data_IF_545022084600
#
_entry.id   IF_545022084600
#
_cell.length_a   1.000
_cell.length_b   1.000
_cell.length_c   1.000
_cell.angle_alpha   90.00
_cell.angle_beta   90.00
_cell.angle_gamma   90.00
#
_symmetry.space_group_name_H-M   'P 1'
#
loop_
_entity.id
_entity.type
_entity.pdbx_description
1 polymer ?
#
# COMPACT_ATOMS: atom_id res chain seq x y z
N UNK A 1 -19.65 42.51 -56.47
CA UNK A 1 -20.16 42.72 -55.03
C UNK A 1 -19.69 41.63 -54.03
N UNK A 2 -18.17 42.05 -53.62
CA UNK A 2 -18.01 40.66 -52.43
C UNK A 2 -18.76 41.26 -51.12
N UNK A 3 -18.56 40.20 -50.39
CA UNK A 3 -19.58 40.10 -49.25
C UNK A 3 -18.76 40.99 -48.07
N UNK A 4 -19.42 41.36 -47.04
CA UNK A 4 -19.45 42.20 -45.72
C UNK A 4 -18.43 41.45 -45.03
N UNK A 5 -17.02 42.31 -44.17
CA UNK A 5 -16.37 41.24 -43.44
C UNK A 5 -16.81 42.09 -41.91
N UNK A 6 -17.16 40.89 -41.12
CA UNK A 6 -18.00 40.84 -40.05
C UNK A 6 -17.08 41.29 -39.00
N UNK A 7 -16.99 42.79 -38.01
CA UNK A 7 -16.29 43.16 -37.77
C UNK A 7 -16.23 42.33 -36.03
N UNK A 8 -15.27 41.60 -35.38
CA UNK A 8 -15.18 41.08 -33.92
C UNK A 8 -15.22 42.27 -33.27
N UNK A 9 -15.97 42.38 -32.25
CA UNK A 9 -15.57 43.27 -31.11
C UNK A 9 -14.33 42.73 -29.81
N UNK A 10 -13.75 43.58 -29.88
CA UNK A 10 -12.97 43.72 -28.68
C UNK A 10 -12.78 42.57 -27.48
N UNK A 11 -11.82 41.49 -27.22
CA UNK A 11 -11.78 41.19 -26.38
C UNK A 11 -11.22 42.15 -24.47
N UNK A 12 -12.01 41.97 -23.58
CA UNK A 12 -11.23 43.21 -22.39
C UNK A 12 -10.05 42.41 -22.16
N UNK A 13 -9.37 43.62 -21.18
CA UNK A 13 -8.29 42.65 -20.78
C UNK A 13 -8.68 42.15 -19.21
N UNK A 14 -7.58 40.81 -19.52
CA UNK A 14 -7.66 39.47 -18.66
C UNK A 14 -7.37 40.39 -16.87
N UNK A 15 -8.13 40.40 -15.87
CA UNK A 15 -7.99 40.61 -14.33
C UNK A 15 -6.95 40.33 -13.99
N UNK A 16 -5.79 41.33 -13.24
CA UNK A 16 -4.51 41.33 -12.53
C UNK A 16 -4.86 39.68 -11.66
N UNK A 17 -4.32 38.43 -11.61
CA UNK A 17 -3.91 37.68 -11.02
C UNK A 17 -3.40 37.96 -9.45
N UNK A 18 -3.64 38.26 -8.32
CA UNK A 18 -3.35 38.54 -7.35
C UNK A 18 -2.60 36.89 -6.90
N UNK A 19 -0.98 37.00 -6.76
CA UNK A 19 -0.01 35.88 -6.03
C UNK A 19 -0.70 35.64 -4.68
N UNK A 20 -0.81 34.37 -4.60
CA UNK A 20 -0.90 34.03 -3.59
C UNK A 20 0.43 33.59 -2.37
N UNK A 21 0.48 33.79 -1.51
CA UNK A 21 2.14 33.87 -0.60
C UNK A 21 2.03 32.37 -0.46
N UNK A 22 3.57 32.26 -1.11
CA UNK A 22 4.55 30.89 -1.13
C UNK A 22 4.76 30.66 0.80
N UNK A 23 3.94 29.59 1.09
CA UNK A 23 4.47 29.18 2.72
C UNK A 23 5.30 28.57 2.47
N UNK A 24 6.79 28.71 3.18
CA UNK A 24 7.67 27.73 3.24
C UNK A 24 7.49 26.43 3.73
N UNK A 25 8.51 25.73 3.30
CA UNK A 25 8.41 23.63 3.15
C UNK A 25 8.25 23.65 4.99
N UNK A 26 7.40 23.28 5.71
CA UNK A 26 7.27 22.99 6.94
C UNK A 26 8.32 21.34 6.78
N UNK A 27 9.64 21.35 6.85
CA UNK A 27 10.40 20.15 7.17
C UNK A 27 10.11 19.43 8.60
N UNK A 28 9.12 18.85 8.49
CA UNK A 28 9.12 17.80 10.14
C UNK A 28 10.41 16.90 10.20
N UNK A 29 11.54 17.44 10.90
CA UNK A 29 12.18 16.16 11.01
C UNK A 29 12.12 15.11 12.29
N UNK A 30 11.37 14.56 12.39
CA UNK A 30 10.76 13.19 13.08
C UNK A 30 12.09 12.59 13.99
N UNK A 31 12.53 13.19 14.61
CA UNK A 31 13.63 12.63 15.80
C UNK A 31 13.05 11.62 16.81
N UNK A 32 13.38 10.04 16.16
CA UNK A 32 12.46 9.15 16.63
C UNK A 32 14.01 8.62 18.04
N UNK A 33 13.44 9.27 19.48
CA UNK A 33 14.52 8.59 19.94
C UNK A 33 14.75 7.41 20.51
N UNK A 34 15.67 6.34 20.85
CA UNK A 34 15.31 5.27 20.94
C UNK A 34 14.71 4.40 22.32
N UNK A 35 14.18 5.66 23.12
CA UNK A 35 13.16 5.11 24.39
C UNK A 35 11.90 4.95 23.40
N UNK A 36 11.42 5.43 22.17
CA UNK A 36 10.17 4.83 21.58
C UNK A 36 10.56 3.49 21.41
N UNK A 37 11.66 2.84 20.65
CA UNK A 37 11.23 1.37 19.91
C UNK A 37 10.87 0.90 21.58
N UNK A 38 11.34 0.83 22.56
CA UNK A 38 10.67 0.38 23.72
C UNK A 38 9.16 0.20 24.11
N UNK A 39 8.98 1.37 24.31
CA UNK A 39 7.00 1.20 24.73
C UNK A 39 6.44 0.38 23.67
N UNK A 40 6.70 0.22 22.29
CA UNK A 40 6.23 -0.97 21.37
C UNK A 40 6.50 -2.12 21.68
N UNK A 41 7.81 -2.23 22.75
CA UNK A 41 7.56 -3.69 23.12
C UNK A 41 6.15 -4.49 24.01
N UNK A 42 5.53 -3.30 24.92
CA UNK A 42 4.77 -4.02 26.01
C UNK A 42 2.91 -3.70 25.04
N UNK A 43 2.69 -2.91 24.45
CA UNK A 43 1.56 -2.68 23.62
C UNK A 43 1.29 -4.26 22.96
N UNK A 44 0.24 -4.84 23.68
CA UNK A 44 -0.34 -6.19 22.53
C UNK A 44 -0.87 -5.76 20.96
N UNK A 45 -0.18 -5.53 20.12
CA UNK A 45 -0.72 -5.60 18.64
C UNK A 45 -1.97 -6.85 18.76
N UNK A 46 -2.70 -6.60 19.00
CA UNK A 46 -3.88 -7.69 18.97
C UNK A 46 -4.67 -7.26 17.59
N UNK A 47 -4.24 -7.09 15.91
CA UNK A 47 -4.71 -7.30 15.22
C UNK A 47 -4.12 -7.31 13.51
N UNK A 48 -2.98 -7.66 13.77
CA UNK A 48 -1.87 -8.61 12.96
C UNK A 48 -2.55 -9.91 12.90
N UNK A 49 -3.43 -10.31 11.60
CA UNK A 49 -4.18 -11.47 10.97
C UNK A 49 -2.65 -12.59 11.32
N UNK A 50 -2.83 -13.17 12.87
CA UNK A 50 -1.56 -13.95 12.45
C UNK A 50 -1.73 -15.08 11.39
N UNK A 51 -0.69 -15.91 11.09
CA UNK A 51 -0.59 -17.06 10.26
C UNK A 51 -1.09 -18.39 11.12
N UNK A 52 -2.29 -18.89 10.79
CA UNK A 52 -3.11 -20.13 10.76
C UNK A 52 -1.96 -20.81 11.30
N UNK A 53 -1.86 -21.14 12.85
CA UNK A 53 -1.20 -21.63 13.95
C UNK A 53 -0.56 -20.80 14.92
N UNK A 54 -1.44 -20.67 16.09
CA UNK A 54 -0.91 -20.22 17.45
C UNK A 54 0.43 -20.59 18.27
N UNK A 55 1.48 -20.59 17.33
CA UNK A 55 2.52 -20.60 17.83
C UNK A 55 3.62 -19.25 17.64
N UNK A 56 4.33 -18.95 17.75
CA UNK A 56 6.02 -18.20 17.53
C UNK A 56 6.92 -19.03 16.74
N UNK A 57 6.46 -19.65 15.65
CA UNK A 57 7.16 -20.57 14.85
C UNK A 57 8.04 -19.89 14.41
N UNK A 58 9.36 -19.73 14.57
CA UNK A 58 10.69 -18.77 14.01
C UNK A 58 10.35 -19.66 12.47
N UNK A 59 10.41 -18.30 11.56
CA UNK A 59 10.74 -18.73 10.17
C UNK A 59 11.52 -19.87 9.76
N UNK A 60 12.78 -20.11 10.35
CA UNK A 60 13.85 -21.72 10.37
C UNK A 60 13.04 -22.91 11.09
N UNK A 61 12.11 -22.87 11.59
CA UNK A 61 11.73 -24.10 12.10
C UNK A 61 10.28 -24.84 10.56
N UNK A 62 9.66 -23.20 10.21
CA UNK A 62 8.65 -23.58 9.08
C UNK A 62 9.32 -23.84 7.95
N UNK A 63 10.50 -23.83 7.67
CA UNK A 63 11.75 -24.48 6.66
C UNK A 63 12.57 -25.39 6.62
N UNK A 64 12.67 -25.94 8.19
CA UNK A 64 12.97 -26.90 8.49
C UNK A 64 12.05 -28.20 8.50
N UNK A 65 10.92 -28.17 8.69
CA UNK A 65 9.73 -28.62 8.64
C UNK A 65 9.08 -29.17 6.91
N UNK A 66 9.22 -28.34 6.16
CA UNK A 66 9.02 -27.94 4.45
C UNK A 66 10.00 -28.90 3.81
N UNK A 67 11.54 -29.29 4.43
CA UNK A 67 12.57 -29.34 3.74
C UNK A 67 12.53 -30.86 4.52
N UNK A 68 11.83 -31.47 5.85
CA UNK A 68 11.75 -32.67 6.33
C UNK A 68 11.51 -33.73 5.09
N UNK A 69 11.83 -34.23 4.21
CA UNK A 69 11.75 -35.64 4.06
C UNK A 69 12.91 -36.28 2.93
N UNK A 70 13.46 -35.02 1.95
CA UNK A 70 14.50 -35.31 1.30
C UNK A 70 15.51 -35.33 1.85
N UNK A 71 16.77 -35.43 2.36
CA UNK A 71 17.96 -34.85 2.52
C UNK A 71 18.92 -35.05 1.30
N UNK A 72 18.75 -34.42 0.38
CA UNK A 72 19.93 -33.76 -0.94
C UNK A 72 20.71 -33.46 -0.56
N UNK A 73 22.00 -33.01 0.16
CA UNK A 73 22.86 -32.22 -0.23
C UNK A 73 22.63 -31.18 -0.69
N UNK A 74 22.38 -29.79 -0.75
CA UNK A 74 22.29 -28.57 -1.50
C UNK A 74 23.91 -28.75 -1.44
N UNK A 75 24.54 -28.61 -2.98
CA UNK A 75 25.81 -28.80 -3.15
C UNK A 75 25.77 -27.58 -3.91
N UNK A 76 26.30 -26.22 -3.79
CA UNK A 76 25.98 -24.88 -4.24
C UNK A 76 26.80 -25.07 -5.79
N UNK A 77 27.66 -25.66 -5.44
CA UNK A 77 29.18 -25.96 -6.59
C UNK A 77 28.18 -26.59 -7.58
N UNK A 78 27.94 -27.64 -7.37
CA UNK A 78 26.69 -28.47 -8.35
C UNK A 78 25.66 -27.46 -9.18
N UNK A 79 24.94 -26.55 -8.13
CA UNK A 79 24.16 -25.69 -9.12
C UNK A 79 24.89 -24.88 -10.14
N UNK A 80 25.68 -23.85 -9.49
CA UNK A 80 26.68 -23.25 -10.20
C UNK A 80 27.04 -23.78 -11.18
N UNK A 81 27.59 -25.34 -11.74
CA UNK A 81 27.43 -25.95 -12.61
C UNK A 81 26.29 -25.70 -13.31
N UNK A 82 25.19 -26.09 -13.55
CA UNK A 82 23.95 -27.00 -13.92
C UNK A 82 23.29 -25.34 -14.44
N UNK A 83 23.50 -24.74 -13.38
CA UNK A 83 22.94 -23.67 -14.20
C UNK A 83 23.80 -22.65 -15.30
N UNK A 84 25.65 -22.62 -15.32
CA UNK A 84 26.32 -22.55 -16.45
C UNK A 84 25.65 -23.09 -17.76
N UNK A 85 25.32 -24.42 -17.08
CA UNK A 85 25.11 -24.83 -18.91
C UNK A 85 23.66 -24.48 -19.00
N UNK A 86 22.43 -24.01 -18.42
CA UNK A 86 21.44 -23.25 -19.25
C UNK A 86 21.72 -22.96 -20.62
N UNK A 87 22.54 -22.17 -21.22
CA UNK A 87 22.84 -21.54 -22.20
C UNK A 87 23.53 -22.41 -23.18
N UNK A 88 23.21 -23.74 -23.26
CA UNK A 88 23.19 -25.24 -24.18
C UNK A 88 22.12 -25.55 -24.83
N UNK A 89 20.99 -25.24 -23.35
CA UNK A 89 20.13 -25.36 -24.04
C UNK A 89 19.35 -25.13 -25.01
N UNK A 90 18.94 -25.06 -26.35
CA UNK A 90 18.34 -24.36 -27.39
C UNK A 90 16.81 -23.95 -27.39
N UNK A 91 16.25 -25.07 -26.27
CA UNK A 91 14.58 -25.03 -25.96
C UNK A 91 14.79 -26.32 -25.14
N UNK A 92 13.12 -25.20 -24.28
CA UNK A 92 12.52 -26.10 -23.28
C UNK A 92 12.23 -27.62 -23.04
N UNK A 93 12.22 -28.12 -21.76
CA UNK A 93 11.59 -29.34 -21.79
C UNK A 93 10.10 -29.54 -22.51
N UNK A 94 9.84 -30.41 -23.45
CA UNK A 94 8.45 -30.80 -23.47
C UNK A 94 7.25 -30.36 -22.56
N UNK A 95 8.15 -30.62 -21.14
CA UNK A 95 6.73 -30.72 -19.61
C UNK A 95 7.16 -29.32 -19.05
N UNK A 96 8.05 -28.20 -19.59
CA UNK A 96 7.81 -26.91 -19.25
C UNK A 96 6.71 -26.71 -18.83
N UNK A 97 6.12 -25.50 -18.19
CA UNK A 97 5.04 -24.82 -17.86
C UNK A 97 5.71 -23.12 -18.33
N UNK A 98 4.37 -22.80 -18.73
CA UNK A 98 3.93 -21.14 -19.10
C UNK A 98 4.54 -20.46 -18.48
N UNK A 99 5.10 -19.68 -18.33
CA UNK A 99 5.68 -18.58 -17.63
C UNK A 99 4.44 -17.58 -17.26
N UNK A 100 3.80 -17.43 -17.50
CA UNK A 100 2.36 -16.62 -17.32
C UNK A 100 1.10 -18.07 -16.36
N UNK A 101 0.78 -18.95 -17.14
CA UNK A 101 -0.68 -19.46 -16.85
C UNK A 101 0.11 -20.50 -15.88
N UNK A 102 1.36 -21.07 -16.05
CA UNK A 102 1.82 -22.26 -14.66
C UNK A 102 1.86 -23.66 -15.03
N UNK A 103 0.65 -23.67 -16.36
CA UNK A 103 0.68 -25.10 -16.65
C UNK A 103 1.02 -25.68 -18.00
N UNK A 104 1.54 -26.63 -17.80
CA UNK A 104 2.65 -27.31 -18.91
C UNK A 104 1.22 -27.10 -20.15
N UNK A 105 2.30 -27.39 -21.44
CA UNK A 105 1.70 -27.53 -22.19
C UNK A 105 2.44 -28.43 -23.57
N UNK A 106 1.45 -29.22 -24.64
CA UNK A 106 2.35 -29.93 -25.59
C UNK A 106 3.37 -29.18 -26.60
N UNK A 107 4.54 -29.39 -26.09
CA UNK A 107 5.72 -28.69 -26.27
C UNK A 107 6.49 -28.29 -27.31
N UNK A 108 5.42 -28.41 -28.90
CA UNK A 108 6.09 -28.40 -29.63
C UNK A 108 5.44 -26.60 -30.70
N UNK A 109 4.34 -25.77 -29.63
CA UNK A 109 4.02 -24.39 -29.55
C UNK A 109 4.26 -23.64 -28.40
N UNK A 110 5.57 -23.55 -28.11
CA UNK A 110 6.21 -22.59 -27.33
C UNK A 110 6.01 -21.23 -28.22
N UNK A 111 5.59 -20.04 -27.83
CA UNK A 111 5.38 -19.22 -28.00
C UNK A 111 6.80 -18.09 -27.13
N UNK A 112 7.68 -17.19 -27.80
CA UNK A 112 8.23 -16.40 -27.48
C UNK A 112 8.12 -14.99 -27.38
N UNK A 113 8.74 -14.29 -26.84
CA UNK A 113 8.50 -12.35 -26.56
C UNK A 113 9.33 -12.01 -27.61
N UNK A 114 9.21 -11.09 -28.63
CA UNK A 114 10.48 -10.54 -29.05
C UNK A 114 10.87 -9.30 -28.44
N UNK A 115 11.90 -9.33 -27.77
CA UNK A 115 12.27 -8.22 -26.71
C UNK A 115 12.72 -7.26 -28.31
N UNK A 116 13.68 -7.27 -29.24
CA UNK A 116 14.20 -6.64 -30.64
C UNK A 116 14.13 -7.28 -31.59
N UNK A 117 14.28 -6.41 -32.82
CA UNK A 117 13.91 -7.10 -33.83
C UNK A 117 15.64 -6.09 -34.43
N UNK A 118 16.52 -7.34 -34.98
CA UNK A 118 17.63 -6.58 -35.96
C UNK A 118 17.29 -6.69 -37.59
N UNK A 119 17.52 -5.32 -37.99
CA UNK A 119 17.19 -5.23 -39.10
C UNK A 119 18.14 -5.87 -40.53
N UNK A 120 19.68 -6.30 -39.86
CA UNK A 120 20.88 -6.01 -40.26
C UNK A 120 20.54 -7.66 -40.39
N UNK A 121 20.64 -8.72 -39.42
CA UNK A 121 20.71 -9.89 -39.33
C UNK A 121 18.95 -10.56 -39.73
N UNK A 122 18.09 -9.66 -39.78
CA UNK A 122 16.84 -10.11 -40.21
C UNK A 122 16.78 -11.09 -38.82
N UNK A 123 16.77 -11.11 -37.77
CA UNK A 123 16.16 -12.02 -36.67
C UNK A 123 16.24 -11.08 -35.42
N UNK A 124 14.90 -12.11 -34.89
CA UNK A 124 14.30 -11.64 -33.60
C UNK A 124 15.27 -11.98 -32.12
N UNK A 125 15.34 -11.17 -31.20
CA UNK A 125 15.60 -11.34 -30.03
C UNK A 125 14.58 -11.70 -29.20
N UNK A 126 14.16 -12.81 -28.38
CA UNK A 126 13.26 -13.19 -28.32
C UNK A 126 13.59 -13.67 -26.79
N UNK A 127 12.37 -13.87 -25.59
CA UNK A 127 12.74 -14.23 -24.25
C UNK A 127 11.37 -15.07 -23.91
N UNK A 128 11.28 -15.91 -22.97
CA UNK A 128 10.33 -16.84 -22.83
C UNK A 128 9.85 -18.18 -23.32
N UNK A 129 8.65 -18.77 -22.35
CA UNK A 129 8.46 -19.73 -22.86
C UNK A 129 6.45 -19.68 -22.41
N UNK A 130 5.96 -19.11 -23.40
CA UNK A 130 4.75 -19.15 -23.15
C UNK A 130 3.48 -20.48 -23.94
N UNK A 131 2.46 -20.40 -23.66
CA UNK A 131 1.10 -21.20 -24.55
C UNK A 131 0.29 -20.67 -25.48
N UNK A 132 0.71 -19.06 -25.59
CA UNK A 132 -0.30 -18.10 -26.35
C UNK A 132 0.38 -16.88 -26.21
N UNK A 133 0.75 -16.53 -27.60
CA UNK A 133 1.20 -15.02 -27.57
C UNK A 133 0.77 -14.01 -26.73
N UNK A 134 -0.81 -14.14 -26.45
CA UNK A 134 -1.37 -13.77 -24.73
C UNK A 134 -0.89 -13.71 -23.73
N UNK A 135 -0.68 -14.96 -23.75
CA UNK A 135 -0.05 -14.77 -22.48
C UNK A 135 1.67 -14.46 -22.32
N UNK A 136 2.49 -14.05 -23.69
CA UNK A 136 3.38 -13.52 -23.47
C UNK A 136 3.02 -12.03 -23.36
N UNK A 137 2.33 -11.36 -23.99
CA UNK A 137 1.86 -9.96 -23.83
C UNK A 137 1.38 -9.72 -22.85
N UNK A 138 0.86 -10.29 -21.84
CA UNK A 138 0.37 -10.27 -20.14
C UNK A 138 1.65 -9.74 -19.33
N UNK A 139 2.56 -11.00 -19.39
CA UNK A 139 3.49 -11.19 -18.82
C UNK A 139 4.55 -10.14 -19.22
N UNK A 140 4.25 -9.61 -20.21
CA UNK A 140 5.39 -8.15 -20.92
C UNK A 140 4.45 -6.93 -19.72
N UNK A 141 3.02 -6.81 -20.01
CA UNK A 141 3.07 -5.80 -19.27
C UNK A 141 2.90 -5.57 -17.73
N UNK A 142 2.91 -6.78 -17.70
CA UNK A 142 2.82 -7.61 -15.76
C UNK A 142 4.57 -6.71 -15.39
N UNK A 143 5.02 -6.87 -15.95
CA UNK A 143 6.75 -6.39 -15.64
C UNK A 143 6.59 -4.90 -15.60
N UNK A 144 7.23 -4.42 -14.06
CA UNK A 144 7.14 -3.11 -13.58
C UNK A 144 8.02 -2.26 -14.04
N UNK A 145 9.52 -3.08 -14.40
CA UNK A 145 10.61 -2.66 -14.57
C UNK A 145 10.81 -2.04 -15.82
N UNK A 146 9.45 -2.62 -17.16
CA UNK A 146 9.73 -1.82 -18.17
C UNK A 146 8.74 -0.94 -18.54
N UNK A 147 9.43 0.20 -19.08
CA UNK A 147 8.91 1.42 -19.15
C UNK A 147 7.73 1.15 -20.18
N UNK A 148 6.42 2.17 -20.36
CA UNK A 148 5.72 1.75 -21.41
C UNK A 148 5.93 2.01 -23.09
N UNK A 149 6.68 2.62 -23.18
CA UNK A 149 7.65 2.68 -24.78
C UNK A 149 8.61 1.22 -24.87
N UNK A 150 8.38 1.02 -23.88
CA UNK A 150 9.06 -0.81 -24.10
C UNK A 150 8.29 -2.26 -24.09
N UNK A 151 7.25 -1.75 -23.74
CA UNK A 151 6.09 -2.46 -23.23
C UNK A 151 5.40 -2.50 -24.82
N UNK A 152 5.24 -1.08 -25.03
CA UNK A 152 4.53 -1.06 -26.91
C UNK A 152 5.45 -1.80 -27.91
N UNK A 153 6.50 -1.09 -28.07
CA UNK A 153 7.54 -1.71 -28.73
C UNK A 153 7.31 -3.47 -28.93
N UNK A 154 7.05 -3.92 -27.63
CA UNK A 154 7.18 -5.43 -27.49
C UNK A 154 6.10 -6.13 -28.19
N UNK A 155 5.22 -5.24 -27.82
CA UNK A 155 3.45 -5.60 -28.11
C UNK A 155 3.43 -5.47 -29.83
N UNK A 156 4.27 -4.36 -30.42
CA UNK A 156 4.06 -4.14 -31.88
C UNK A 156 4.78 -4.84 -32.74
N UNK A 157 5.99 -5.62 -32.02
CA UNK A 157 6.74 -6.75 -32.39
C UNK A 157 6.23 -7.91 -32.57
N UNK A 158 5.72 -8.25 -31.16
CA UNK A 158 4.74 -9.76 -31.26
C UNK A 158 3.26 -9.46 -32.18
N UNK A 159 2.58 -8.52 -32.90
CA UNK A 159 1.58 -8.58 -33.66
C UNK A 159 2.43 -8.47 -35.29
N UNK A 160 3.69 -8.09 -34.92
CA UNK A 160 4.53 -8.35 -36.48
C UNK A 160 4.54 -9.67 -36.58
N UNK A 161 5.08 -10.29 -35.98
CA UNK A 161 5.95 -11.94 -35.73
C UNK A 161 4.12 -13.18 -35.60
N UNK A 162 3.28 -12.59 -35.01
CA UNK A 162 2.22 -13.76 -35.00
C UNK A 162 1.18 -13.10 -35.68
N UNK A 163 0.68 -11.68 -36.16
CA UNK A 163 -0.25 -11.48 -37.43
C UNK A 163 -0.83 -12.06 -37.65
N UNK A 164 0.36 -12.92 -38.60
CA UNK A 164 0.41 -13.93 -39.60
C UNK A 164 -0.69 -14.83 -39.03
N UNK A 165 -0.33 -15.74 -37.96
CA UNK A 165 -1.34 -16.70 -37.34
C UNK A 165 -2.74 -16.59 -37.30
N UNK A 166 -3.01 -15.32 -36.89
CA UNK A 166 -4.12 -14.83 -36.17
C UNK A 166 -4.77 -13.09 -37.27
N UNK A 167 -5.44 -14.01 -38.64
CA UNK A 167 -5.43 -13.15 -39.32
C UNK A 167 -6.64 -12.10 -39.06
N UNK A 168 -7.92 -12.33 -37.78
CA UNK A 168 -9.59 -12.24 -37.81
C UNK A 168 -9.33 -11.90 -36.12
N UNK A 169 -8.21 -11.80 -35.69
CA UNK A 169 -8.27 -11.22 -33.99
C UNK A 169 -6.85 -10.74 -33.44
N UNK A 170 -6.97 -9.43 -33.01
CA UNK A 170 -6.03 -9.10 -32.04
C UNK A 170 -4.99 -9.54 -31.48
N UNK A 171 -4.16 -9.76 -31.07
CA UNK A 171 -3.53 -10.28 -29.77
C UNK A 171 -3.43 -9.08 -28.73
N UNK A 172 -4.50 -9.88 -27.18
CA UNK A 172 -4.89 -9.37 -26.32
C UNK A 172 -4.42 -9.88 -25.34
N UNK A 173 -4.28 -8.89 -24.94
CA UNK A 173 -3.28 -9.44 -23.34
C UNK A 173 -4.12 -10.24 -22.51
N UNK A 174 -3.95 -11.42 -21.84
CA UNK A 174 -4.40 -12.63 -21.25
C UNK A 174 -4.56 -11.83 -20.01
N UNK A 175 -5.76 -12.67 -19.04
CA UNK A 175 -5.91 -12.23 -18.10
C UNK A 175 -4.99 -12.91 -16.75
N UNK A 176 -5.18 -12.10 -15.75
CA UNK A 176 -4.12 -12.08 -14.81
C UNK A 176 -4.12 -14.36 -14.21
N UNK A 177 -2.92 -14.75 -13.86
CA UNK A 177 -3.24 -15.86 -13.82
C UNK A 177 -3.92 -16.15 -12.21
N UNK A 178 -4.25 -15.24 -11.68
CA UNK A 178 -5.20 -15.64 -9.92
C UNK A 178 -6.87 -15.92 -11.00
N UNK A 179 -7.06 -15.79 -11.91
CA UNK A 179 -8.40 -16.38 -12.00
C UNK A 179 -8.19 -17.80 -12.13
N UNK A 180 -7.39 -18.60 -12.36
CA UNK A 180 -7.50 -19.98 -12.26
C UNK A 180 -7.34 -20.44 -10.89
N UNK A 181 -7.99 -22.01 -11.35
CA UNK A 181 -8.27 -22.35 -9.68
C UNK A 181 -6.71 -22.75 -9.48
N UNK A 182 -5.71 -22.80 -9.92
CA UNK A 182 -4.32 -23.31 -9.31
C UNK A 182 -3.92 -22.37 -8.64
N UNK A 183 -4.32 -20.66 -8.13
CA UNK A 183 -3.64 -19.51 -7.47
C UNK A 183 -5.78 -19.49 -6.80
N UNK A 184 -6.26 -20.20 -6.39
CA UNK A 184 -7.47 -20.03 -5.78
C UNK A 184 -8.76 -19.30 -6.39
N UNK A 185 -8.83 -18.78 -7.97
CA UNK A 185 -9.86 -18.46 -8.63
C UNK A 185 -10.95 -19.65 -8.86
N UNK A 186 -11.90 -19.14 -10.25
CA UNK A 186 -12.87 -19.78 -10.59
C UNK A 186 -12.49 -20.56 -11.54
N UNK A 187 -11.96 -19.99 -12.38
CA UNK A 187 -11.61 -21.30 -13.89
C UNK A 187 -10.75 -22.46 -14.21
N UNK A 188 -10.83 -23.54 -14.94
CA UNK A 188 -10.03 -24.42 -14.43
C UNK A 188 -9.36 -23.77 -16.18
N UNK A 189 -8.28 -24.54 -16.44
CA UNK A 189 -7.09 -23.74 -17.74
C UNK A 189 -7.91 -24.41 -19.19
N UNK A 190 -8.47 -25.48 -19.08
CA UNK A 190 -9.25 -25.36 -20.42
C UNK A 190 -9.85 -24.10 -20.78
N UNK A 191 -10.77 -23.38 -19.56
CA UNK A 191 -12.01 -22.57 -19.58
C UNK A 191 -11.39 -20.88 -20.06
N UNK A 192 -9.69 -21.03 -19.39
CA UNK A 192 -9.04 -19.93 -19.66
C UNK A 192 -8.54 -20.16 -21.07
N UNK A 193 -8.06 -21.15 -21.73
CA UNK A 193 -7.37 -20.98 -23.22
C UNK A 193 -8.63 -20.65 -24.14
N UNK A 194 -10.04 -21.42 -23.53
CA UNK A 194 -11.08 -20.87 -24.57
C UNK A 194 -11.78 -19.70 -24.55
N UNK A 195 -11.02 -19.33 -23.42
CA UNK A 195 -11.68 -17.57 -23.41
C UNK A 195 -10.39 -16.77 -23.92
N UNK A 196 -9.42 -17.56 -23.94
CA UNK A 196 -8.17 -16.72 -25.02
C UNK A 196 -9.03 -16.14 -26.19
N UNK A 197 -9.44 -17.59 -27.02
CA UNK A 197 -9.66 -17.64 -28.27
C UNK A 197 -11.19 -17.13 -28.65
N UNK A 198 -11.78 -16.66 -27.71
CA UNK A 198 -13.02 -16.37 -27.61
C UNK A 198 -13.56 -15.12 -27.33
N UNK A 199 -12.52 -14.56 -26.72
CA UNK A 199 -12.31 -13.49 -25.73
C UNK A 199 -13.19 -12.07 -26.93
N UNK A 200 -14.15 -11.25 -26.82
CA UNK A 200 -14.24 -10.18 -27.84
C UNK A 200 -13.64 -8.97 -26.43
N UNK A 201 -13.60 -8.80 -25.37
CA UNK A 201 -12.99 -8.31 -24.05
C UNK A 201 -12.54 -8.27 -22.99
N UNK A 202 -11.42 -7.74 -22.57
CA UNK A 202 -10.07 -8.03 -22.25
C UNK A 202 -11.00 -7.80 -20.56
N UNK A 203 -10.14 -8.69 -19.62
CA UNK A 203 -10.93 -9.05 -18.57
C UNK A 203 -9.54 -8.73 -17.25
N UNK A 204 -9.88 -7.58 -16.49
CA UNK A 204 -9.10 -6.48 -15.78
C UNK A 204 -9.45 -7.64 -14.15
N UNK A 205 -8.72 -7.48 -13.65
CA UNK A 205 -9.07 -7.93 -12.11
C UNK A 205 -8.63 -6.34 -11.28
N UNK A 206 -9.90 -5.89 -10.67
CA UNK A 206 -9.78 -4.83 -9.53
C UNK A 206 -9.66 -5.07 -8.44
N UNK A 207 -8.37 -4.80 -8.23
CA UNK A 207 -7.84 -4.77 -6.25
C UNK A 207 -8.89 -3.79 -5.42
N UNK A 208 -9.52 -4.53 -4.59
CA UNK A 208 -10.37 -3.40 -3.87
C UNK A 208 -9.46 -2.39 -3.02
N UNK A 209 -10.02 -1.60 -2.70
CA UNK A 209 -9.06 0.00 -2.23
C UNK A 209 -8.83 -0.80 -0.84
N UNK A 210 -7.80 0.14 -0.52
CA UNK A 210 -7.25 0.01 1.04
C UNK A 210 -7.97 0.80 1.64
N UNK A 211 -9.36 -0.28 2.70
CA UNK A 211 -10.54 0.51 3.56
C UNK A 211 -9.39 1.19 4.81
N UNK A 212 -9.31 2.58 4.90
CA UNK A 212 -8.82 3.35 5.90
C UNK A 212 -10.39 3.08 6.82
N UNK A 213 -9.93 2.63 8.05
CA UNK A 213 -10.59 2.67 8.70
C UNK A 213 -10.31 3.83 10.05
N UNK A 214 -11.55 4.86 10.10
CA UNK A 214 -11.30 5.86 11.11
C UNK A 214 -11.38 5.73 12.15
N UNK A 215 -10.28 6.20 13.41
CA UNK A 215 -10.30 5.52 14.43
C UNK A 215 -11.51 6.82 15.43
N UNK A 216 -12.34 5.44 15.76
CA UNK A 216 -13.66 6.07 16.73
C UNK A 216 -12.91 6.23 17.50
N UNK A 217 -13.14 7.72 18.02
CA UNK A 217 -12.95 8.22 19.73
C UNK A 217 -14.36 8.13 20.10
N UNK A 218 -13.71 7.17 21.19
CA UNK A 218 -14.80 7.78 22.83
C UNK A 218 -15.01 8.73 23.59
N UNK A 219 -15.94 9.90 23.29
CA UNK A 219 -15.98 10.24 24.36
C UNK A 219 -16.49 10.26 25.34
N UNK A 220 -16.70 9.39 25.82
CA UNK A 220 -16.61 9.40 27.51
C UNK A 220 -15.53 10.33 28.16
N UNK A 221 -15.92 11.22 28.33
CA UNK A 221 -15.40 12.24 29.15
C UNK A 221 -15.32 11.52 30.79
N UNK A 222 -14.17 11.93 30.95
CA UNK A 222 -13.75 11.63 32.65
C UNK A 222 -14.55 12.21 33.36
N UNK A 223 -15.89 11.55 33.78
CA UNK A 223 -16.39 12.76 34.61
C UNK A 223 -16.07 12.12 35.82
N UNK A 224 -14.83 12.96 36.42
CA UNK A 224 -14.08 13.55 37.39
C UNK A 224 -13.98 14.70 37.88
N UNK A 225 -14.69 15.86 37.03
CA UNK A 225 -15.01 16.97 37.90
C UNK A 225 -16.49 17.33 38.16
N UNK A 226 -17.46 16.39 38.84
CA UNK A 226 -18.36 16.03 39.49
C UNK A 226 -17.88 16.89 40.87
N UNK A 227 -17.63 18.44 40.78
CA UNK A 227 -17.54 19.02 42.07
C UNK A 227 -18.90 18.98 42.98
N UNK A 228 -18.42 18.14 43.83
CA UNK A 228 -19.34 17.53 44.97
C UNK A 228 -19.23 18.15 45.97
N UNK A 229 -20.65 18.66 45.42
CA UNK A 229 -21.63 19.70 46.02
C UNK A 229 -21.91 19.39 47.48
N UNK A 230 -21.01 20.18 48.72
CA UNK A 230 -21.20 20.45 49.63
C UNK A 230 -22.05 20.79 50.41
N UNK A 231 -22.93 20.38 51.12
CA UNK A 231 -24.05 21.21 51.17
C UNK A 231 -23.60 21.78 52.66
N UNK A 232 -23.59 22.95 52.80
CA UNK A 232 -23.25 24.25 53.49
C UNK A 232 -24.36 23.93 55.01
N UNK A 233 -24.00 22.94 55.74
CA UNK A 233 -24.56 22.44 56.72
C UNK A 233 -24.60 24.34 57.71
N UNK A 234 -25.55 24.38 58.79
CA UNK A 234 -25.51 25.43 60.13
C UNK A 234 -24.21 25.19 60.53
N UNK A 235 -23.57 24.45 60.96
CA UNK A 235 -22.87 23.66 61.85
C UNK A 235 -21.73 24.05 61.22
N UNK A 236 -21.55 23.62 59.72
CA UNK A 236 -19.85 23.68 59.41
C UNK A 236 -20.17 25.57 59.39
N UNK A 237 -20.97 26.26 58.88
CA UNK A 237 -21.06 27.75 58.92
C UNK A 237 -20.54 28.66 60.39
N UNK A 238 -21.09 27.72 61.15
CA UNK A 238 -20.97 28.53 62.54
C UNK A 238 -19.58 27.63 62.82
N UNK A 239 -19.15 26.62 62.51
CA UNK A 239 -17.55 26.30 62.99
C UNK A 239 -16.49 27.32 61.62
N UNK A 240 -16.94 27.34 60.78
CA UNK A 240 -16.08 28.30 60.02
C UNK A 240 -16.21 29.49 60.43
N UNK A 241 -16.93 30.54 60.75
CA UNK A 241 -17.24 31.88 61.59
C UNK A 241 -16.40 31.91 62.80
N UNK A 242 -16.44 30.58 63.91
CA UNK A 242 -15.69 30.56 65.03
C UNK A 242 -14.20 30.38 64.67
N UNK A 243 -13.62 30.02 64.10
CA UNK A 243 -11.87 29.72 63.69
C UNK A 243 -11.66 30.67 62.52
N UNK A 244 -12.45 31.55 61.48
CA UNK A 244 -12.19 32.53 60.80
C UNK A 244 -12.05 33.98 60.94
N UNK A 245 -12.67 34.16 62.62
CA UNK A 245 -12.60 35.33 62.95
C UNK A 245 -11.47 35.90 63.35
N UNK A 246 -10.91 36.91 62.81
CA UNK A 246 -9.51 37.08 63.28
C UNK A 246 -9.51 37.11 64.61
N UNK A 247 -9.04 36.56 65.84
CA UNK A 247 -9.03 36.83 66.63
C UNK A 247 -7.62 37.32 67.20
N UNK A 248 -7.17 37.85 67.95
CA UNK A 248 -5.94 38.71 68.65
C UNK A 248 -5.67 37.72 69.78
N UNK A 249 -4.62 36.81 69.71
CA UNK A 249 -4.07 36.04 70.47
C UNK A 249 -3.52 36.85 71.99
N UNK A 250 -3.32 38.24 71.93
CA UNK A 250 -2.27 38.93 72.69
C UNK A 250 -3.09 40.07 73.04
N UNK A 251 -3.36 40.08 74.86
CA UNK A 251 -4.20 41.48 75.02
C UNK A 251 -3.50 42.33 74.65
N UNK A 252 -4.37 43.55 74.66
CA UNK A 252 -4.21 44.97 73.74
C UNK A 252 -3.34 45.72 74.92
N UNK A 253 -1.86 46.31 74.95
CA UNK A 253 -1.58 46.99 75.76
C UNK A 253 -2.46 48.51 76.23
N UNK A 254 -2.57 48.11 77.45
CA UNK A 254 -3.53 49.30 77.96
C UNK A 254 -3.16 50.99 78.52
N UNK A 255 -1.72 50.86 77.78
CA UNK A 255 -1.07 52.34 78.31
C UNK A 255 -0.39 52.79 76.89
N UNK A 256 -0.99 52.36 75.63
CA UNK A 256 -0.58 53.31 74.91
C UNK A 256 -1.48 53.42 74.04
N UNK A 257 -1.71 54.84 73.52
CA UNK A 257 -2.80 55.30 72.93
C UNK A 257 -3.03 54.82 71.09
N UNK A 258 -3.43 53.88 71.41
CA UNK A 258 -3.56 53.23 70.04
C UNK A 258 -5.29 53.60 68.98
N UNK A 259 -4.99 53.95 67.89
CA UNK A 259 -6.18 54.57 66.66
C UNK A 259 -7.40 54.51 67.19
N UNK A 260 -7.54 53.03 67.84
CA UNK A 260 -8.85 52.35 67.97
C UNK A 260 -9.24 53.88 69.36
N UNK A 261 -8.74 54.14 70.23
CA UNK A 261 -8.96 55.54 71.24
C UNK A 261 -9.40 56.30 70.42
N UNK A 262 -8.57 56.62 69.23
CA UNK A 262 -8.89 57.91 68.60
C UNK A 262 -10.02 57.81 67.81
N UNK A 263 -10.38 57.01 67.33
CA UNK A 263 -11.73 56.66 66.43
C UNK A 263 -12.97 56.26 66.91
N UNK A 264 -13.47 56.30 68.44
CA UNK A 264 -14.39 56.55 69.33
C UNK A 264 -14.90 55.16 68.45
N UNK A 265 -14.82 54.25 68.39
CA UNK A 265 -15.07 52.69 67.77
C UNK A 265 -15.58 51.94 69.74
N UNK A 266 -16.34 51.67 69.71
CA UNK A 266 -16.85 51.17 71.11
C UNK A 266 -17.14 49.58 70.51
#
# INVERSE_FOLDING_TARGET
MPPRIKKVPAAAPPAAVTAAPALPPVILVLKVTKEFVKSVQTAEVSTCPEPAGGGSAVYSEILRESMGQGQQRFDDAVIHELVSKLHLATDYPPDAACFWCCHSFPGKAAFSVPIHYDTHSNSYRAEGNFCSPECGLAYTYSESRLTQSDKWLRHSLMNSLYGRLYPNSDIQPAPDKRILRLFGGTLDIQQYREFLMKATRPLHIAMPPIRLYMPSVNTQASSRDVKTYVALSVETVDKASQQLRLRRNKPVHEGVPTLDKCLGVK
#
